data_IF_803373327165
#
_entry.id   IF_803373327165
#
_cell.length_a   1.000
_cell.length_b   1.000
_cell.length_c   1.000
_cell.angle_alpha   90.00
_cell.angle_beta   90.00
_cell.angle_gamma   90.00
#
_symmetry.space_group_name_H-M   'P 1'
#
loop_
_entity.id
_entity.type
_entity.pdbx_description
1 polymer ?
#
# COMPACT_ATOMS: atom_id res chain seq x y z
N UNK A 1 6.31 1.01 -3.44
CA UNK A 1 5.22 0.92 -3.82
C UNK A 1 4.54 0.47 -5.42
N UNK A 2 5.38 0.80 -6.19
CA UNK A 2 5.11 1.08 -7.85
C UNK A 2 4.55 -0.48 -8.31
N UNK A 3 4.78 -1.49 -7.77
CA UNK A 3 5.17 -2.92 -8.68
C UNK A 3 3.03 -3.02 -8.31
N UNK A 4 2.64 -2.69 -7.74
CA UNK A 4 1.15 -2.53 -7.46
C UNK A 4 0.20 -1.34 -8.53
N UNK A 5 0.79 -0.54 -9.40
CA UNK A 5 0.76 0.66 -9.96
C UNK A 5 -0.44 0.46 -11.20
N UNK A 6 0.22 -0.04 -11.78
CA UNK A 6 -0.20 -1.52 -13.20
C UNK A 6 -1.59 -1.81 -12.67
N UNK A 7 -1.67 -2.73 -12.16
CA UNK A 7 -2.92 -3.36 -11.45
C UNK A 7 -3.81 -2.06 -11.57
N UNK A 8 -3.67 -1.20 -10.59
CA UNK A 8 -4.41 -0.16 -9.72
C UNK A 8 -4.99 0.59 -10.78
N UNK A 9 -3.85 1.13 -11.52
CA UNK A 9 -4.52 1.79 -13.00
C UNK A 9 -5.75 0.61 -14.07
N UNK A 10 -4.87 -0.25 -14.49
CA UNK A 10 -6.27 -0.92 -15.30
C UNK A 10 -7.52 -1.43 -14.75
N UNK A 11 -7.75 -1.58 -13.12
CA UNK A 11 -8.81 -2.10 -12.60
C UNK A 11 -9.64 -0.80 -12.38
N UNK A 12 -9.04 0.59 -12.39
CA UNK A 12 -9.69 1.61 -12.46
C UNK A 12 -9.90 1.75 -13.85
N UNK A 13 -9.71 1.26 -15.36
CA UNK A 13 -10.49 1.47 -16.65
C UNK A 13 -11.33 0.16 -16.77
N UNK A 14 -11.43 -0.16 -15.84
CA UNK A 14 -12.43 -1.83 -16.05
C UNK A 14 -11.51 -2.83 -16.44
N UNK A 15 -10.23 -3.03 -16.29
CA UNK A 15 -9.22 -3.88 -17.47
C UNK A 15 -9.09 -4.40 -16.08
N UNK A 16 -9.10 -6.03 -15.85
CA UNK A 16 -8.50 -6.99 -15.26
C UNK A 16 -7.52 -7.86 -16.13
N UNK A 17 -6.34 -8.07 -15.12
CA UNK A 17 -5.46 -8.93 -15.49
C UNK A 17 -5.83 -10.15 -15.63
N UNK A 18 -5.46 -10.80 -16.26
CA UNK A 18 -5.98 -12.71 -16.05
C UNK A 18 -4.61 -13.22 -15.51
N UNK A 19 -4.01 -12.45 -14.77
CA UNK A 19 -2.75 -13.47 -14.32
C UNK A 19 -2.67 -13.12 -12.31
N UNK A 20 -2.84 -12.06 -12.19
CA UNK A 20 -3.09 -11.43 -11.16
C UNK A 20 -3.97 -10.46 -11.26
N UNK A 21 -5.45 -10.49 -11.15
CA UNK A 21 -6.45 -9.58 -11.09
C UNK A 21 -6.54 -9.62 -9.25
N UNK A 22 -7.86 -8.71 -9.53
CA UNK A 22 -8.33 -8.68 -8.04
C UNK A 22 -9.69 -9.52 -7.79
N UNK A 23 -10.06 -9.82 -8.46
CA UNK A 23 -11.00 -11.32 -8.35
C UNK A 23 -9.88 -12.87 -7.90
N UNK A 24 -8.79 -12.61 -8.50
CA UNK A 24 -7.63 -13.69 -7.84
C UNK A 24 -7.29 -13.46 -6.57
N UNK A 25 -7.58 -12.07 -5.73
CA UNK A 25 -6.78 -12.18 -4.48
C UNK A 25 -7.93 -12.09 -3.14
N UNK A 26 -9.26 -11.79 -3.98
CA UNK A 26 -10.76 -11.51 -2.78
C UNK A 26 -11.46 -12.68 -3.85
N UNK A 27 -12.15 -13.00 -3.15
CA UNK A 27 -13.58 -13.90 -3.74
C UNK A 27 -15.29 -13.25 -3.94
N UNK A 28 -14.92 -11.88 -3.34
CA UNK A 28 -15.87 -11.78 -3.21
C UNK A 28 -16.28 -9.83 -3.94
N UNK A 29 -14.77 -10.13 -4.54
CA UNK A 29 -14.48 -9.19 -5.68
C UNK A 29 -15.60 -8.93 -6.64
N UNK A 30 -15.93 -7.22 -7.06
CA UNK A 30 -17.03 -6.79 -8.40
C UNK A 30 -16.56 -5.40 -8.81
N UNK A 31 -16.55 -5.76 -10.21
CA UNK A 31 -15.64 -4.57 -10.24
C UNK A 31 -17.42 -3.27 -11.49
N UNK A 32 -17.42 -3.07 -9.89
CA UNK A 32 -18.51 -1.67 -10.25
C UNK A 32 -17.91 -0.27 -10.44
N UNK A 33 -18.74 1.03 -10.73
CA UNK A 33 -18.02 2.34 -11.44
C UNK A 33 -17.26 2.66 -10.00
N UNK A 34 -17.82 2.53 -8.76
CA UNK A 34 -17.61 2.77 -7.37
C UNK A 34 -16.13 2.09 -7.44
N UNK A 35 -15.99 0.79 -7.69
CA UNK A 35 -14.60 0.07 -7.02
C UNK A 35 -13.66 0.17 -8.15
N UNK A 36 -14.05 1.09 -9.48
CA UNK A 36 -12.73 1.18 -10.40
C UNK A 36 -12.44 3.08 -9.78
N UNK A 37 -13.61 3.39 -9.68
CA UNK A 37 -13.19 5.08 -9.12
C UNK A 37 -11.79 4.97 -7.93
N UNK A 38 -12.06 3.71 -7.14
CA UNK A 38 -11.30 3.86 -5.95
C UNK A 38 -9.77 3.00 -6.04
N UNK A 39 -10.13 2.53 -7.44
CA UNK A 39 -8.71 2.46 -7.60
C UNK A 39 -7.94 2.98 -8.29
N UNK A 40 -8.74 4.39 -9.52
CA UNK A 40 -7.68 5.42 -9.46
C UNK A 40 -7.51 5.99 -8.66
N UNK A 41 -8.57 6.59 -7.71
CA UNK A 41 -7.89 7.31 -6.71
C UNK A 41 -6.70 6.60 -5.72
N UNK A 42 -7.09 5.14 -5.74
CA UNK A 42 -5.51 4.63 -4.96
C UNK A 42 -4.34 4.75 -5.64
N UNK A 43 -4.43 4.16 -6.82
CA UNK A 43 -2.98 4.20 -7.85
C UNK A 43 -2.68 6.00 -8.09
N UNK A 44 -3.18 7.30 -8.06
CA UNK A 44 -2.96 8.15 -7.73
C UNK A 44 -2.40 8.52 -6.34
N UNK A 45 -2.87 7.95 -4.82
CA UNK A 45 -2.59 7.94 -3.92
C UNK A 45 -1.08 7.44 -3.93
N UNK A 46 -0.81 6.50 -4.63
CA UNK A 46 0.30 5.25 -4.59
C UNK A 46 1.38 6.15 -5.36
N UNK A 47 1.34 6.81 -6.38
CA UNK A 47 1.90 7.92 -7.00
C UNK A 47 2.40 8.46 -6.39
N UNK A 48 1.62 9.85 -5.97
CA UNK A 48 1.92 10.54 -4.58
C UNK A 48 2.66 10.41 -3.56
N UNK A 49 2.63 8.96 -2.88
CA UNK A 49 3.26 8.65 -2.03
C UNK A 49 5.06 7.81 -2.38
N UNK A 50 5.01 7.71 -3.56
CA UNK A 50 6.19 7.28 -4.12
C UNK A 50 6.85 8.59 -4.51
N UNK A 51 6.70 9.39 -4.79
CA UNK A 51 6.99 11.01 -5.42
C UNK A 51 7.16 11.50 -4.01
N UNK A 52 6.86 11.86 -3.33
CA UNK A 52 7.06 11.76 -1.53
C UNK A 52 8.39 11.46 -1.34
N UNK A 53 8.44 9.92 -1.58
CA UNK A 53 9.43 9.22 -0.64
C UNK A 53 10.49 9.57 -1.59
N UNK A 54 10.40 9.41 -3.28
CA UNK A 54 11.67 9.81 -3.91
C UNK A 54 12.38 11.22 -3.53
N UNK A 55 11.57 12.25 -3.53
CA UNK A 55 11.74 13.25 -3.03
C UNK A 55 12.61 13.62 -1.52
N UNK A 56 12.37 12.80 -0.72
CA UNK A 56 12.64 12.58 0.61
C UNK A 56 12.11 13.28 1.52
N UNK A 57 11.00 14.16 1.06
CA UNK A 57 9.60 14.77 1.67
C UNK A 57 8.69 14.23 2.55
N UNK A 58 8.92 12.74 2.53
CA UNK A 58 8.13 11.61 3.72
C UNK A 58 9.00 11.02 5.17
N UNK A 59 8.89 11.94 5.80
CA UNK A 59 9.07 11.29 7.04
C UNK A 59 8.75 10.11 7.48
N UNK A 60 10.25 9.23 8.37
CA UNK A 60 10.02 8.14 8.23
C UNK A 60 8.88 7.62 9.56
N UNK A 61 8.61 8.98 10.36
CA UNK A 61 7.45 9.07 11.67
C UNK A 61 5.71 8.83 10.48
N UNK A 62 6.24 9.48 9.64
CA UNK A 62 4.43 9.63 8.64
C UNK A 62 4.65 8.28 7.75
N UNK A 63 6.02 7.81 6.85
CA UNK A 63 5.54 6.45 6.70
C UNK A 63 5.36 5.31 7.76
N UNK A 64 5.88 5.53 8.89
CA UNK A 64 4.99 4.40 10.05
C UNK A 64 4.00 4.59 9.97
N UNK A 65 2.91 5.86 10.63
CA UNK A 65 2.02 5.95 11.15
C UNK A 65 0.99 4.82 10.14
N UNK A 66 0.93 5.81 8.77
CA UNK A 66 -0.03 5.40 7.47
C UNK A 66 0.06 3.68 7.28
N UNK A 67 1.17 3.25 7.07
CA UNK A 67 1.68 1.26 7.30
C UNK A 67 1.22 1.16 8.27
N UNK A 68 1.11 1.45 9.93
CA UNK A 68 0.10 0.52 11.09
C UNK A 68 -0.87 0.62 10.98
N UNK A 69 -1.71 1.79 9.94
CA UNK A 69 -3.34 1.93 9.59
C UNK A 69 -3.55 0.91 8.55
N UNK A 70 -2.64 1.02 7.61
CA UNK A 70 -2.91 0.20 6.19
C UNK A 70 -2.45 -1.55 6.79
N UNK A 71 -1.66 -1.55 7.52
CA UNK A 71 -1.43 -3.12 8.38
C UNK A 71 -2.54 -3.95 8.91
N UNK A 72 -3.35 -2.60 9.98
CA UNK A 72 -4.39 -2.87 10.34
C UNK A 72 -5.41 -3.66 9.96
N UNK A 73 -5.51 -2.99 8.71
CA UNK A 73 -7.04 -2.48 7.83
C UNK A 73 -6.88 -4.11 6.94
N UNK A 74 -5.20 -4.38 6.34
CA UNK A 74 -4.98 -5.67 5.86
C UNK A 74 -5.13 -6.59 6.30
N UNK A 75 -4.62 -6.76 7.83
CA UNK A 75 -4.79 -7.71 8.88
C UNK A 75 -6.16 -8.70 8.73
N UNK A 76 -7.13 -7.23 9.25
CA UNK A 76 -8.50 -7.51 9.62
C UNK A 76 -8.94 -8.55 8.10
N UNK A 77 -8.65 -8.36 7.02
CA UNK A 77 -9.21 -8.57 5.76
C UNK A 77 -8.93 -10.32 5.30
N UNK A 78 -7.39 -10.11 5.67
CA UNK A 78 -6.53 -11.54 5.19
C UNK A 78 -7.33 -12.86 6.24
N UNK A 79 -7.25 -12.22 7.41
CA UNK A 79 -8.36 -13.10 8.64
C UNK A 79 -9.54 -13.14 8.42
N UNK A 80 -10.25 -12.56 7.14
CA UNK A 80 -11.69 -12.86 7.14
C UNK A 80 -12.09 -14.16 5.57
N UNK A 81 -13.07 -14.07 5.49
CA UNK A 81 -13.56 -15.40 4.50
C UNK A 81 -13.07 -15.66 2.70
N UNK A 82 -12.97 -14.05 2.73
CA UNK A 82 -13.20 -13.35 1.14
C UNK A 82 -11.69 -13.31 0.83
N UNK A 83 -10.90 -13.26 1.43
CA UNK A 83 -9.27 -13.43 1.27
C UNK A 83 -9.32 -14.83 0.53
N UNK A 84 -8.50 -14.61 -0.59
CA UNK A 84 -7.30 -15.72 -1.02
C UNK A 84 -6.02 -15.92 -0.50
N UNK A 85 -5.72 -17.31 -0.58
CA UNK A 85 -4.34 -17.35 0.06
C UNK A 85 -3.18 -16.40 -1.12
N UNK A 86 -3.75 -16.80 -2.38
CA UNK A 86 -2.62 -15.65 -3.45
C UNK A 86 -2.88 -14.51 -2.56
N UNK A 87 -4.14 -14.13 -2.34
CA UNK A 87 -4.04 -11.90 -2.07
C UNK A 87 -3.99 -12.00 -0.71
N UNK A 88 -3.56 -12.82 0.46
CA UNK A 88 -3.18 -13.20 1.54
C UNK A 88 -1.52 -12.98 1.67
N UNK A 89 -0.98 -13.84 0.50
CA UNK A 89 0.43 -13.94 -0.12
C UNK A 89 1.05 -12.51 -0.10
N UNK A 90 0.62 -12.05 -1.32
CA UNK A 90 0.90 -11.16 -2.42
C UNK A 90 0.50 -9.58 -1.14
N UNK A 91 -0.23 -9.20 -0.14
CA UNK A 91 -0.17 -8.52 0.83
C UNK A 91 0.78 -8.81 2.16
N UNK A 92 1.48 -9.70 2.36
CA UNK A 92 2.55 -10.00 3.30
C UNK A 92 3.37 -8.68 2.94
N UNK A 93 3.68 -8.49 2.61
CA UNK A 93 5.08 -6.97 2.11
C UNK A 93 4.65 -5.84 2.91
N UNK A 94 3.15 -5.11 2.79
CA UNK A 94 3.06 -3.67 3.90
C UNK A 94 3.24 -4.29 5.42
N UNK A 95 3.25 -5.24 5.73
CA UNK A 95 3.05 -6.04 7.14
C UNK A 95 4.74 -6.05 7.35
N UNK A 96 5.72 -6.23 6.38
CA UNK A 96 7.02 -6.30 6.88
C UNK A 96 7.21 -4.87 6.89
N UNK A 97 7.13 -3.98 5.67
CA UNK A 97 7.49 -2.82 6.11
C UNK A 97 6.74 -1.74 7.25
N UNK A 98 5.75 -2.07 7.69
CA UNK A 98 5.44 -1.53 8.72
C UNK A 98 6.47 -2.21 10.21
N UNK A 99 6.16 -3.33 10.70
CA UNK A 99 7.99 -3.56 11.26
C UNK A 99 9.18 -3.24 11.14
N UNK A 100 9.51 -3.33 9.63
CA UNK A 100 10.67 -2.87 9.53
C UNK A 100 11.00 -1.40 9.91
N UNK A 101 9.96 -0.33 9.53
CA UNK A 101 10.29 1.14 9.84
C UNK A 101 10.24 1.64 11.15
N UNK A 102 9.41 0.60 11.48
CA UNK A 102 8.78 1.02 13.61
C UNK A 102 10.07 0.41 13.96
N UNK A 103 11.26 -0.98 13.55
CA UNK A 103 12.66 -0.78 14.54
C UNK A 103 13.26 0.46 13.94
N UNK A 104 13.41 0.82 12.96
CA UNK A 104 14.26 1.94 12.19
C UNK A 104 14.16 3.10 13.11
N UNK A 105 12.25 3.26 13.57
CA UNK A 105 11.67 4.31 14.16
C UNK A 105 12.72 4.75 15.97
N UNK A 106 12.33 3.32 16.26
CA UNK A 106 12.15 3.11 17.87
C UNK A 106 14.33 2.93 17.94
N UNK A 107 14.85 2.25 16.74
CA UNK A 107 16.27 2.25 17.02
C UNK A 107 17.47 3.98 16.72
N UNK A 108 16.28 4.49 16.78
CA UNK A 108 17.14 6.40 16.76
C UNK A 108 17.44 6.73 14.77
N UNK A 109 16.77 6.05 14.24
CA UNK A 109 17.41 6.39 12.66
C UNK A 109 15.82 7.45 12.27
N UNK A 110 15.41 8.23 13.05
CA UNK A 110 13.90 8.47 12.38
C UNK A 110 14.16 10.09 12.69
N UNK A 111 15.59 10.49 12.93
CA UNK A 111 15.91 11.85 13.62
C UNK A 111 16.78 12.04 12.28
N UNK A 112 16.04 13.40 11.27
CA UNK A 112 16.58 14.11 10.43
C UNK A 112 17.28 15.15 10.85
N UNK A 113 18.82 14.91 11.35
CA UNK A 113 19.09 16.39 11.42
C UNK A 113 19.23 17.24 10.66
N UNK A 114 18.12 18.13 11.00
CA UNK A 114 17.67 19.44 10.25
C UNK A 114 19.00 20.32 10.48
N UNK A 115 19.82 19.77 9.16
CA UNK A 115 21.12 20.88 9.33
C UNK A 115 20.50 22.71 8.72
N UNK A 116 20.83 22.97 10.39
CA UNK A 116 21.13 24.31 10.31
C UNK A 116 21.49 25.28 9.34
N UNK A 117 21.20 25.44 7.91
CA UNK A 117 21.90 26.71 7.58
C UNK A 117 21.36 27.77 7.28
N UNK A 118 22.39 28.53 7.95
CA UNK A 118 22.21 29.88 8.54
C UNK A 118 22.04 30.58 7.50
#
# INVERSE_FOLDING_TARGET
MIGFFPMYLAGGFGIEFPLIGFPELDTSYSSSGWVQMSHLMTGCLMIGAALSEIRGEMSLATFMHYHWALSLALLKWQLGPTSTTLGSAMFLLPHFFTLWSTAMYVGGKGETKNKKTR
#
